data_IF_046314869919
#
_entry.id   IF_046314869919
#
_cell.length_a   1.000
_cell.length_b   1.000
_cell.length_c   1.000
_cell.angle_alpha   90.00
_cell.angle_beta   90.00
_cell.angle_gamma   90.00
#
_symmetry.space_group_name_H-M   'P 1'
#
loop_
_entity.id
_entity.type
_entity.pdbx_description
1 polymer ?
#
# COMPACT_ATOMS: atom_id res chain seq x y z
N UNK A 1 0.07 -12.89 -3.71
CA UNK A 1 -0.03 -12.55 -5.40
C UNK A 1 1.58 -12.92 -6.08
N UNK A 2 1.61 -13.93 -6.72
CA UNK A 2 2.82 -14.72 -7.49
C UNK A 2 2.99 -14.68 -8.90
N UNK A 3 3.41 -14.10 -9.72
CA UNK A 3 3.10 -13.34 -11.35
C UNK A 3 4.39 -14.82 -11.75
N UNK A 4 3.86 -15.34 -13.01
CA UNK A 4 4.94 -16.30 -13.04
C UNK A 4 5.72 -15.72 -14.37
N UNK A 5 6.99 -16.37 -14.46
CA UNK A 5 7.95 -16.02 -15.68
C UNK A 5 7.63 -15.37 -16.89
N UNK A 6 7.52 -14.31 -17.40
CA UNK A 6 7.37 -14.05 -18.70
C UNK A 6 5.43 -13.51 -18.80
N UNK A 7 4.86 -13.58 -17.50
CA UNK A 7 3.53 -13.35 -17.61
C UNK A 7 3.33 -11.89 -17.29
N UNK A 8 2.38 -11.27 -18.45
CA UNK A 8 2.28 -9.67 -18.36
C UNK A 8 0.76 -10.37 -17.55
N UNK A 9 0.46 -9.56 -16.60
CA UNK A 9 -1.01 -9.61 -16.04
C UNK A 9 -1.91 -8.99 -17.21
N UNK A 10 -3.07 -9.46 -17.73
CA UNK A 10 -4.11 -8.50 -18.76
C UNK A 10 -4.73 -7.24 -18.42
N UNK A 11 -5.18 -7.56 -16.54
CA UNK A 11 -5.76 -6.63 -16.29
C UNK A 11 -4.87 -6.00 -14.76
N UNK A 12 -5.37 -5.03 -14.13
CA UNK A 12 -5.05 -4.66 -12.86
C UNK A 12 -5.63 -5.92 -11.87
N UNK A 13 -5.42 -6.55 -10.92
CA UNK A 13 -5.90 -6.67 -10.17
C UNK A 13 -6.05 -5.64 -8.69
N UNK A 14 -7.34 -6.13 -7.99
CA UNK A 14 -7.39 -5.10 -6.87
C UNK A 14 -7.92 -5.80 -5.41
N UNK A 15 -8.13 -5.35 -4.34
CA UNK A 15 -7.75 -5.50 -3.42
C UNK A 15 -8.93 -4.35 -2.48
N UNK A 16 -9.71 -4.51 -1.64
CA UNK A 16 -10.12 -3.80 -0.54
C UNK A 16 -10.71 -4.32 0.50
N UNK A 17 -10.27 -3.46 1.52
CA UNK A 17 -10.03 -3.54 2.40
C UNK A 17 -10.79 -3.17 3.09
N UNK A 18 -12.30 -3.40 4.33
CA UNK A 18 -13.23 -2.28 5.13
C UNK A 18 -13.19 -2.95 6.43
N UNK A 19 -12.71 -2.32 7.43
CA UNK A 19 -12.85 -2.65 8.56
C UNK A 19 -14.80 -2.69 9.83
N UNK A 20 -15.32 -3.48 9.81
CA UNK A 20 -16.40 -3.33 9.73
C UNK A 20 -16.86 -3.10 11.70
N UNK A 21 -16.05 -3.88 12.46
CA UNK A 21 -16.32 -4.64 14.01
C UNK A 21 -15.68 -3.12 14.58
N UNK A 22 -16.91 -2.55 15.78
CA UNK A 22 -16.02 -1.70 16.85
C UNK A 22 -15.40 -2.32 17.66
N UNK A 23 -14.26 -1.63 18.25
CA UNK A 23 -13.35 -2.01 18.92
C UNK A 23 -12.28 -3.03 18.71
N UNK A 24 -12.45 -3.08 17.27
CA UNK A 24 -11.15 -4.06 16.61
C UNK A 24 -10.35 -3.11 15.68
N UNK A 25 -8.54 -3.73 15.81
CA UNK A 25 -8.15 -3.59 14.87
C UNK A 25 -7.91 -4.15 13.49
N UNK A 26 -7.49 -3.91 12.46
CA UNK A 26 -6.71 -4.57 11.32
C UNK A 26 -5.68 -4.63 11.10
N UNK A 27 -5.08 -6.16 11.46
CA UNK A 27 -4.03 -6.59 10.80
C UNK A 27 -3.88 -6.93 9.08
N UNK A 28 -3.11 -6.53 8.08
CA UNK A 28 -3.07 -6.85 6.83
C UNK A 28 -1.28 -7.21 6.41
N UNK A 29 -1.28 -8.17 5.72
CA UNK A 29 -0.27 -8.68 5.25
C UNK A 29 -0.26 -9.28 3.55
N UNK A 30 0.45 -8.03 2.86
CA UNK A 30 0.22 -8.27 1.31
C UNK A 30 1.63 -8.64 0.93
N UNK A 31 1.84 -9.76 0.16
CA UNK A 31 2.86 -10.29 -1.08
C UNK A 31 2.75 -9.77 -2.28
N UNK A 32 3.52 -9.86 -3.55
CA UNK A 32 3.55 -9.96 -4.10
C UNK A 32 5.10 -9.99 -4.67
N UNK A 33 5.27 -11.24 -5.82
CA UNK A 33 6.28 -11.25 -6.21
C UNK A 33 6.06 -11.36 -7.62
N UNK A 34 6.98 -10.90 -8.47
CA UNK A 34 6.92 -10.49 -9.92
C UNK A 34 8.07 -11.46 -10.39
N UNK A 35 8.08 -12.75 -11.02
CA UNK A 35 8.88 -13.20 -11.72
C UNK A 35 9.68 -12.79 -12.69
N UNK A 36 10.97 -13.18 -13.08
CA UNK A 36 11.32 -12.79 -14.52
C UNK A 36 10.56 -12.42 -15.80
N UNK A 37 10.81 -11.46 -16.21
CA UNK A 37 9.93 -10.27 -17.26
C UNK A 37 8.81 -10.78 -17.02
N UNK A 38 8.05 -10.34 -16.12
CA UNK A 38 6.46 -9.97 -15.46
C UNK A 38 5.99 -9.06 -15.41
N UNK A 39 4.88 -9.08 -15.50
CA UNK A 39 4.73 -7.01 -15.06
C UNK A 39 3.08 -7.63 -14.13
N UNK A 40 2.57 -6.93 -13.28
CA UNK A 40 1.57 -6.60 -12.44
C UNK A 40 1.40 -5.07 -12.50
N UNK A 41 -0.12 -4.80 -12.63
CA UNK A 41 -0.57 -3.53 -11.90
C UNK A 41 -1.48 -4.44 -10.37
N UNK A 42 -1.65 -3.35 -9.39
CA UNK A 42 -2.44 -3.98 -8.22
C UNK A 42 -2.66 -2.61 -7.81
N UNK A 43 -3.92 -2.74 -7.02
CA UNK A 43 -4.75 -1.45 -6.38
C UNK A 43 -5.30 -2.18 -5.19
N UNK A 44 -4.68 -1.19 -4.51
CA UNK A 44 -5.28 -1.87 -2.50
C UNK A 44 -6.33 -0.54 -2.46
N UNK A 45 -7.71 -0.42 -2.11
CA UNK A 45 -8.28 0.48 -1.45
C UNK A 45 -8.87 -0.13 0.06
N UNK A 46 -8.50 0.85 0.80
CA UNK A 46 -9.11 0.67 2.46
C UNK A 46 -9.85 2.11 2.54
N UNK A 47 -10.71 1.37 3.80
CA UNK A 47 -11.61 2.34 4.42
C UNK A 47 -12.56 1.83 5.60
N UNK A 48 -12.75 2.64 6.33
CA UNK A 48 -13.39 2.35 7.69
C UNK A 48 -14.71 3.57 8.00
N UNK A 49 -16.23 2.62 8.51
CA UNK A 49 -16.95 3.64 9.00
C UNK A 49 -16.43 4.86 10.05
N UNK A 50 -17.63 5.92 10.14
CA UNK A 50 -17.50 6.68 11.03
C UNK A 50 -17.39 6.64 12.26
N UNK A 51 -16.34 6.42 13.35
CA UNK A 51 -17.15 5.93 15.02
C UNK A 51 -16.10 7.01 15.77
N UNK A 52 -17.20 7.51 16.86
CA UNK A 52 -16.63 8.09 17.68
C UNK A 52 -14.87 7.50 18.57
N UNK A 53 -15.08 6.11 18.47
CA UNK A 53 -13.31 5.61 19.22
C UNK A 53 -12.92 5.46 17.76
N UNK A 54 -11.22 5.54 18.65
CA UNK A 54 -9.94 5.27 17.65
C UNK A 54 -10.66 3.42 17.43
N UNK A 55 -9.74 3.35 15.78
CA UNK A 55 -9.64 2.07 15.27
C UNK A 55 -8.04 1.99 14.71
N UNK A 56 -7.66 1.27 14.75
CA UNK A 56 -6.31 0.34 14.63
C UNK A 56 -6.45 0.08 13.06
N UNK A 57 -5.70 0.53 11.51
CA UNK A 57 -5.38 -0.51 11.13
C UNK A 57 -3.56 -0.57 10.67
N UNK A 58 -3.24 -1.44 11.07
CA UNK A 58 -1.94 -2.17 10.57
C UNK A 58 -1.45 -3.41 9.80
N UNK A 59 -0.23 -2.51 8.56
CA UNK A 59 -0.58 -2.92 7.60
C UNK A 59 0.92 -3.49 7.30
N UNK A 60 1.20 -4.49 6.63
CA UNK A 60 2.51 -4.91 5.44
C UNK A 60 2.68 -5.22 4.21
N UNK A 61 3.25 -4.23 3.40
CA UNK A 61 3.15 -4.99 2.16
C UNK A 61 4.25 -4.30 1.21
N UNK A 62 4.70 -6.25 1.16
CA UNK A 62 5.97 -6.19 0.80
C UNK A 62 6.05 -6.72 -1.18
N UNK A 63 7.09 -6.26 -1.54
CA UNK A 63 6.91 -6.58 -3.02
C UNK A 63 8.27 -6.80 -3.48
N UNK A 64 8.72 -7.92 -3.98
CA UNK A 64 9.86 -8.67 -4.22
C UNK A 64 10.03 -8.80 -6.56
N UNK A 65 10.40 -7.63 -6.70
CA UNK A 65 11.14 -7.93 -8.43
C UNK A 65 11.80 -8.53 -8.65
N UNK A 66 11.98 -9.61 -9.79
CA UNK A 66 12.90 -10.43 -10.18
C UNK A 66 13.31 -9.46 -11.54
N UNK A 67 14.35 -10.18 -12.34
CA UNK A 67 14.87 -9.63 -13.25
C UNK A 67 14.02 -8.92 -14.52
N UNK A 68 13.84 -7.74 -14.83
CA UNK A 68 13.06 -7.85 -15.76
C UNK A 68 11.47 -7.32 -15.58
N UNK A 69 11.35 -8.10 -14.45
CA UNK A 69 9.87 -7.55 -14.10
C UNK A 69 9.37 -6.03 -13.36
N UNK A 70 8.50 -5.91 -13.36
CA UNK A 70 7.64 -4.59 -13.16
C UNK A 70 6.40 -4.84 -12.14
N UNK A 71 6.72 -4.14 -11.11
CA UNK A 71 5.22 -3.72 -10.16
C UNK A 71 4.73 -2.42 -9.75
N UNK A 72 3.64 -2.28 -10.83
CA UNK A 72 2.82 -1.22 -9.96
C UNK A 72 2.12 -0.97 -8.84
N UNK A 73 2.69 -0.55 -7.95
CA UNK A 73 1.31 -1.03 -6.81
C UNK A 73 0.64 0.18 -6.74
N UNK A 74 -0.35 0.66 -6.21
CA UNK A 74 -1.12 1.64 -6.21
C UNK A 74 -1.93 1.36 -4.59
N UNK A 75 -2.14 2.71 -4.00
CA UNK A 75 -2.91 2.28 -2.95
C UNK A 75 -4.13 3.99 -2.88
N UNK A 76 -5.55 3.66 -2.33
CA UNK A 76 -6.06 4.83 -2.27
C UNK A 76 -6.57 4.69 -1.06
N UNK A 77 -6.41 5.38 0.32
CA UNK A 77 -7.01 5.40 1.52
C UNK A 77 -7.49 6.32 2.17
N UNK A 78 -9.05 6.01 2.02
CA UNK A 78 -9.82 7.30 2.39
C UNK A 78 -10.46 6.89 3.85
N UNK A 79 -9.54 7.27 5.13
CA UNK A 79 -9.80 6.74 6.51
C UNK A 79 -10.90 8.14 7.25
N UNK A 80 -11.65 8.08 8.17
CA UNK A 80 -12.04 8.94 9.27
C UNK A 80 -11.08 9.52 9.94
N UNK A 81 -11.16 10.74 9.80
CA UNK A 81 -10.36 11.69 11.14
C UNK A 81 -10.52 11.71 12.16
N UNK A 82 -11.69 11.55 12.74
CA UNK A 82 -11.96 11.52 13.51
C UNK A 82 -13.67 12.84 13.42
N UNK A 83 -14.24 13.39 14.71
CA UNK A 83 -14.91 14.23 14.76
C UNK A 83 -14.05 15.77 14.22
N UNK A 84 -15.28 17.04 14.68
CA UNK A 84 -14.54 18.12 14.85
C UNK A 84 -13.79 19.06 15.90
N UNK A 85 -14.08 17.85 16.99
CA UNK A 85 -13.46 17.94 18.51
C UNK A 85 -12.17 17.12 18.15
N UNK A 86 -11.59 16.09 17.29
CA UNK A 86 -10.53 15.02 17.04
C UNK A 86 -11.13 13.63 18.01
N UNK A 87 -11.84 13.60 18.02
CA UNK A 87 -12.43 12.25 19.02
C UNK A 87 -12.62 11.54 17.60
N UNK A 88 -12.00 9.95 18.25
CA UNK A 88 -11.96 9.34 17.01
C UNK A 88 -11.23 8.70 15.90
N UNK A 89 -11.64 8.62 15.02
CA UNK A 89 -10.84 8.16 13.82
C UNK A 89 -9.65 7.07 13.77
N UNK A 90 -9.05 7.12 12.89
CA UNK A 90 -8.19 5.78 12.27
C UNK A 90 -6.98 6.52 12.27
N UNK A 91 -5.91 5.20 13.01
CA UNK A 91 -4.51 5.33 13.32
C UNK A 91 -4.14 4.18 12.44
N UNK A 92 -3.40 4.70 11.04
CA UNK A 92 -3.36 3.84 10.12
C UNK A 92 -1.67 3.84 10.05
N UNK A 93 -1.27 2.64 10.17
CA UNK A 93 0.43 2.30 10.61
C UNK A 93 0.50 1.54 9.11
N UNK A 94 1.30 1.88 8.81
CA UNK A 94 1.48 1.14 7.50
C UNK A 94 3.09 0.92 6.77
N UNK A 95 3.63 -0.23 6.65
CA UNK A 95 5.53 -1.29 6.49
C UNK A 95 5.37 -1.15 4.81
N UNK A 96 6.00 -0.75 4.10
CA UNK A 96 6.03 -1.15 2.45
C UNK A 96 7.69 -1.14 2.51
N UNK A 97 7.68 -2.35 2.03
CA UNK A 97 8.55 -2.72 1.02
C UNK A 97 8.84 -3.56 0.24
N UNK A 98 9.95 -2.70 -1.05
CA UNK A 98 9.99 -2.95 -1.61
C UNK A 98 11.53 -3.55 -1.95
N UNK A 99 11.83 -4.90 -3.12
CA UNK A 99 13.04 -5.32 -3.08
C UNK A 99 13.09 -5.69 -4.91
N UNK A 100 14.16 -4.95 -5.73
CA UNK A 100 14.43 -4.85 -7.35
C UNK A 100 15.60 -6.03 -6.73
N UNK A 101 15.18 -7.21 -6.91
CA UNK A 101 16.36 -8.36 -6.96
C UNK A 101 16.96 -8.74 -8.11
N UNK A 102 16.15 -8.20 -9.18
CA UNK A 102 17.25 -8.05 -10.79
C UNK A 102 17.61 -7.19 -11.46
N UNK A 103 18.30 -7.38 -12.55
CA UNK A 103 18.26 -6.14 -13.07
C UNK A 103 17.20 -6.08 -13.44
N UNK A 104 17.44 -4.75 -14.24
CA UNK A 104 16.25 -3.80 -14.40
C UNK A 104 14.95 -4.02 -14.33
N UNK A 105 14.93 -4.48 -13.23
CA UNK A 105 13.87 -4.68 -11.89
C UNK A 105 13.08 -3.10 -12.06
N UNK A 106 11.50 -3.39 -11.85
CA UNK A 106 10.93 -1.64 -11.52
C UNK A 106 9.91 -1.87 -10.51
N UNK A 107 9.89 -1.54 -9.75
CA UNK A 107 8.73 -1.09 -8.46
C UNK A 107 8.46 0.36 -8.43
N UNK A 108 7.24 0.32 -9.06
CA UNK A 108 6.45 1.55 -8.97
C UNK A 108 5.34 1.87 -7.34
N UNK A 109 5.51 2.94 -7.17
CA UNK A 109 4.37 3.28 -5.25
C UNK A 109 4.00 4.59 -5.89
N UNK A 110 2.80 3.95 -6.09
CA UNK A 110 1.79 5.24 -6.00
C UNK A 110 0.89 5.44 -4.26
N UNK A 111 0.26 6.07 -4.19
CA UNK A 111 -0.36 6.27 -2.90
C UNK A 111 -1.38 7.66 -2.77
N UNK A 112 -2.60 7.53 -2.63
CA UNK A 112 -3.43 8.73 -2.11
C UNK A 112 -3.55 8.31 -0.73
N UNK A 113 -3.48 9.62 -0.05
CA UNK A 113 -4.24 9.30 1.34
C UNK A 113 -4.78 10.73 1.78
N UNK A 114 -6.11 10.29 2.41
CA UNK A 114 -6.89 10.99 2.81
C UNK A 114 -7.55 10.82 4.27
N UNK A 115 -7.87 11.66 5.63
CA UNK A 115 -8.20 11.33 6.97
C UNK A 115 -7.48 10.70 7.33
N UNK A 116 -8.04 9.85 8.53
CA UNK A 116 -7.44 9.31 9.52
C UNK A 116 -7.00 10.23 10.52
N UNK A 117 -7.18 10.16 11.73
CA UNK A 117 -6.71 10.89 12.63
C UNK A 117 -5.13 10.47 12.50
N UNK A 118 -4.22 9.83 12.59
CA UNK A 118 -2.98 9.44 12.56
C UNK A 118 -2.53 8.60 11.22
N UNK A 119 -1.28 8.62 10.23
CA UNK A 119 -1.08 8.18 9.24
C UNK A 119 0.53 8.03 9.94
N UNK A 120 1.07 6.88 9.92
CA UNK A 120 2.35 6.85 9.89
C UNK A 120 2.72 5.64 8.68
N UNK A 121 3.41 6.02 8.02
CA UNK A 121 3.78 4.88 6.54
C UNK A 121 5.02 5.41 5.74
N UNK A 122 5.62 4.42 5.53
CA UNK A 122 6.99 3.67 5.57
C UNK A 122 7.53 3.03 4.15
N UNK A 123 7.22 3.76 2.88
CA UNK A 123 7.44 2.87 1.98
C UNK A 123 8.88 3.43 1.71
N UNK A 124 9.53 2.35 0.98
CA UNK A 124 10.71 1.82 0.63
C UNK A 124 10.88 0.79 -0.80
N UNK A 125 12.36 1.07 -1.26
CA UNK A 125 12.72 0.50 -2.41
C UNK A 125 13.92 0.20 -1.78
N UNK A 126 14.85 -1.34 -2.24
CA UNK A 126 16.16 -1.86 -2.20
C UNK A 126 16.15 -1.72 -3.33
N UNK A 127 17.13 -1.29 -3.92
CA UNK A 127 18.04 -1.23 -5.33
C UNK A 127 19.21 -2.61 -5.17
N UNK A 128 18.67 -3.57 -5.57
CA UNK A 128 20.23 -4.61 -5.42
C UNK A 128 20.91 -4.92 -6.73
N UNK A 129 20.10 -4.65 -7.75
CA UNK A 129 20.70 -4.92 -8.71
C UNK A 129 21.14 -3.84 -9.86
N UNK A 130 21.66 -4.14 -11.05
CA UNK A 130 22.04 -2.86 -11.98
C UNK A 130 20.70 -2.84 -12.71
N UNK A 131 20.59 -1.20 -13.08
CA UNK A 131 19.52 -0.63 -13.90
C UNK A 131 18.08 -0.93 -13.12
N UNK A 132 18.15 -1.10 -11.80
CA UNK A 132 17.08 -0.97 -10.88
C UNK A 132 15.86 0.05 -10.85
N UNK A 133 14.95 0.41 -10.88
CA UNK A 133 14.49 1.46 -11.02
C UNK A 133 13.28 1.27 -9.52
N UNK A 134 13.69 2.42 -8.53
CA UNK A 134 12.39 2.61 -7.34
C UNK A 134 11.72 3.80 -7.93
N UNK A 135 9.79 4.21 -7.68
CA UNK A 135 9.61 5.04 -8.34
C UNK A 135 8.46 5.55 -6.88
N UNK A 136 8.31 6.81 -6.56
CA UNK A 136 7.47 7.28 -5.43
C UNK A 136 6.65 8.29 -5.88
N UNK A 137 4.92 7.78 -6.03
CA UNK A 137 4.10 9.21 -6.24
C UNK A 137 3.37 9.20 -5.05
N UNK A 138 3.04 10.44 -4.52
CA UNK A 138 2.53 10.40 -2.73
C UNK A 138 2.15 11.56 -3.28
N UNK A 139 0.60 11.82 -2.55
CA UNK A 139 -0.56 12.86 -2.37
C UNK A 139 -0.90 12.33 -1.24
N UNK A 140 -0.83 13.24 0.02
CA UNK A 140 -1.51 13.15 1.29
C UNK A 140 -2.47 14.52 1.60
N UNK A 141 -3.60 14.34 1.70
CA UNK A 141 -4.26 15.84 2.04
C UNK A 141 -4.69 15.07 3.88
N UNK A 142 -4.17 16.41 4.29
CA UNK A 142 -4.17 16.31 5.27
C UNK A 142 -6.13 17.81 5.71
N UNK A 143 -6.50 17.49 7.40
CA UNK A 143 -7.36 18.52 7.48
C UNK A 143 -7.38 18.19 9.04
N UNK A 144 -7.59 19.69 9.15
CA UNK A 144 -7.73 19.69 11.15
C UNK A 144 -6.52 19.82 11.97
N UNK A 145 -6.73 18.44 12.61
CA UNK A 145 -5.97 17.52 13.91
C UNK A 145 -5.11 16.30 13.05
N UNK A 146 -5.39 16.39 12.03
CA UNK A 146 -4.29 15.30 11.23
C UNK A 146 -3.24 15.58 11.12
#
# INVERSE_FOLDING_TARGET
VYVPKGVRCPMELSTYFRINAKNTGQFERTLIIADERSYVSYLEGCTAPMRDENQLHAAVVELVALESAHIKYSTVQNWYPGDKEGKGGIYNFVTKRGACRGNHAHISWTQVETGSAITWKYPSVILEKDHTIGEFYSVALTNHFQ
#
